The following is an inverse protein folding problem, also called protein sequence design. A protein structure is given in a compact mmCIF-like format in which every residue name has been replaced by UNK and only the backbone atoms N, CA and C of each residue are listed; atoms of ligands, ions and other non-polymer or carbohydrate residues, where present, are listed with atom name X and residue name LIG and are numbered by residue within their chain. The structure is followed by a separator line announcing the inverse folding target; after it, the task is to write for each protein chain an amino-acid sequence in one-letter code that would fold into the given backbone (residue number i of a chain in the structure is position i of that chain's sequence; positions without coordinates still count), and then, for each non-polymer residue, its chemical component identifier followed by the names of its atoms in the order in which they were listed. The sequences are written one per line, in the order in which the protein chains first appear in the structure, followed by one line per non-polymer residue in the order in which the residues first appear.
data_IF_948146243946
#
_entry.id   IF_948146243946
#
_cell.length_a   1.000
_cell.length_b   1.000
_cell.length_c   1.000
_cell.angle_alpha   90.00
_cell.angle_beta   90.00
_cell.angle_gamma   90.00
#
_symmetry.space_group_name_H-M   'P 1'
#
loop_
_entity.id
_entity.type
_entity.pdbx_description
1 polymer ?
#
# COMPACT_ATOMS: atom_id res chain seq x y z
N UNK A 1 25.89 -33.23 7.25
CA UNK A 1 24.51 -31.80 6.45
C UNK A 1 25.12 -32.01 5.06
N UNK A 2 24.25 -32.18 3.95
CA UNK A 2 23.88 -31.64 2.57
C UNK A 2 24.10 -30.38 2.44
N UNK A 3 24.70 -29.38 1.70
CA UNK A 3 24.42 -28.04 1.61
C UNK A 3 23.03 -27.92 0.81
N UNK A 4 22.35 -26.89 0.71
CA UNK A 4 21.49 -27.12 0.26
C UNK A 4 21.65 -26.26 -1.36
N UNK A 5 20.50 -27.04 -2.07
CA UNK A 5 20.67 -26.63 -3.61
C UNK A 5 20.55 -24.99 -3.46
N UNK A 6 21.53 -25.09 -4.77
CA UNK A 6 20.74 -23.23 -4.93
C UNK A 6 19.59 -22.88 -5.67
N UNK A 7 18.74 -24.00 -6.16
CA UNK A 7 18.08 -23.80 -6.29
C UNK A 7 16.52 -23.69 -4.87
N UNK A 8 16.76 -24.76 -4.27
CA UNK A 8 16.41 -24.52 -3.06
C UNK A 8 16.28 -23.21 -2.46
N UNK A 9 17.74 -22.65 -2.13
CA UNK A 9 17.73 -21.28 -1.79
C UNK A 9 17.19 -20.37 -2.65
N UNK A 10 17.31 -20.35 -4.06
CA UNK A 10 16.51 -19.06 -4.61
C UNK A 10 15.29 -19.62 -4.35
N UNK A 11 14.55 -20.61 -4.09
CA UNK A 11 13.46 -20.36 -3.91
C UNK A 11 12.77 -20.00 -2.61
N UNK A 12 13.45 -19.94 -1.82
CA UNK A 12 13.15 -19.72 -0.45
C UNK A 12 13.46 -18.22 -0.04
N UNK A 13 14.34 -17.71 -1.05
CA UNK A 13 15.09 -16.27 -1.24
C UNK A 13 13.94 -15.62 -2.00
N UNK A 14 13.14 -16.34 -2.94
CA UNK A 14 11.82 -15.64 -3.63
C UNK A 14 10.67 -15.22 -2.82
N UNK A 15 10.42 -16.63 -1.61
CA UNK A 15 9.43 -16.52 -0.95
C UNK A 15 9.52 -15.17 -0.16
N UNK A 16 10.43 -14.99 0.18
CA UNK A 16 10.83 -13.57 1.53
C UNK A 16 10.51 -12.11 0.48
N UNK A 17 10.88 -12.28 -0.77
CA UNK A 17 11.23 -10.86 -1.59
C UNK A 17 9.47 -10.79 -2.07
N UNK A 18 8.88 -11.91 -2.53
CA UNK A 18 7.45 -11.43 -2.90
C UNK A 18 6.57 -10.49 -2.08
N UNK A 19 6.52 -10.67 -0.74
CA UNK A 19 6.25 -10.16 0.68
C UNK A 19 6.43 -8.87 1.06
N UNK A 20 7.70 -8.64 0.62
CA UNK A 20 8.90 -7.92 0.89
C UNK A 20 8.60 -7.01 -0.12
N UNK A 21 8.51 -6.98 -1.47
CA UNK A 21 8.54 -6.36 -2.36
C UNK A 21 6.99 -5.47 -2.05
N UNK A 22 6.01 -6.49 -1.97
CA UNK A 22 4.41 -6.11 -2.21
C UNK A 22 4.45 -5.08 -0.31
N UNK A 23 4.90 -5.09 0.33
CA UNK A 23 5.11 -4.48 1.85
C UNK A 23 5.40 -2.86 1.21
N UNK A 24 7.13 -2.86 0.49
CA UNK A 24 7.21 -1.41 0.06
C UNK A 24 6.18 -1.04 -1.05
N UNK A 25 5.44 -1.72 -2.02
CA UNK A 25 5.02 -0.91 -2.87
C UNK A 25 3.66 -0.31 -1.98
N UNK A 26 3.11 -0.61 -1.11
CA UNK A 26 1.70 -0.18 -0.12
C UNK A 26 2.32 0.97 0.58
N UNK A 27 3.86 0.56 1.25
CA UNK A 27 4.10 2.05 1.36
C UNK A 27 4.55 3.36 1.13
N UNK A 28 4.76 3.14 -0.22
CA UNK A 28 5.45 4.23 -0.90
C UNK A 28 3.86 4.63 -2.05
N UNK A 29 3.01 4.64 -1.60
CA UNK A 29 1.70 5.16 -2.16
C UNK A 29 0.89 6.08 -0.95
N UNK A 30 0.81 7.20 -1.05
CA UNK A 30 -0.26 8.08 -0.23
C UNK A 30 -1.72 7.68 -0.33
N UNK A 31 -2.34 6.94 1.21
CA UNK A 31 -3.55 6.44 1.36
C UNK A 31 -4.44 7.39 1.33
N UNK A 32 -5.94 7.80 0.51
CA UNK A 32 -6.45 8.91 1.17
C UNK A 32 -8.16 8.23 0.48
N UNK A 33 -8.65 8.59 1.86
CA UNK A 33 -10.27 8.19 2.03
C UNK A 33 -11.52 8.88 1.64
N UNK A 34 -12.18 8.95 0.98
CA UNK A 34 -13.53 9.33 0.85
C UNK A 34 -14.45 8.78 1.16
N UNK A 35 -14.97 9.13 2.69
CA UNK A 35 -15.80 8.85 3.22
C UNK A 35 -17.75 9.11 2.89
N UNK A 36 -18.06 7.97 3.12
CA UNK A 36 -19.52 7.53 2.42
C UNK A 36 -20.28 8.86 2.56
N UNK A 37 -20.68 10.15 3.57
CA UNK A 37 -21.35 10.94 3.30
C UNK A 37 -20.77 11.86 2.63
N UNK A 38 -19.49 12.05 1.93
CA UNK A 38 -18.68 13.03 1.41
C UNK A 38 -18.57 12.53 -0.49
N UNK A 39 -18.98 11.25 -0.47
CA UNK A 39 -18.90 10.76 -1.94
C UNK A 39 -19.98 11.40 -3.23
N UNK A 40 -21.05 12.23 -2.19
CA UNK A 40 -21.40 12.68 -3.55
C UNK A 40 -21.69 14.18 -3.84
N UNK A 41 -20.41 14.83 -3.23
CA UNK A 41 -20.06 15.95 -3.62
C UNK A 41 -18.71 16.03 -3.32
N UNK A 42 -17.71 14.98 -3.56
CA UNK A 42 -16.35 14.54 -3.59
C UNK A 42 -16.36 13.59 -5.04
N UNK A 43 -16.04 14.52 -5.99
CA UNK A 43 -15.28 13.56 -7.48
C UNK A 43 -14.80 12.15 -6.94
N UNK A 44 -14.98 10.71 -6.96
CA UNK A 44 -14.01 10.17 -7.02
C UNK A 44 -13.03 9.90 -8.36
N UNK A 45 -11.53 9.71 -8.62
CA UNK A 45 -11.15 10.16 -9.40
C UNK A 45 -10.92 8.65 -10.09
N UNK A 46 -9.96 8.73 -11.35
CA UNK A 46 -9.87 7.42 -12.10
C UNK A 46 -8.23 7.26 -12.12
N UNK A 47 -8.10 6.08 -11.83
CA UNK A 47 -6.43 6.05 -12.06
C UNK A 47 -5.82 6.78 -13.19
N UNK A 48 -4.54 7.19 -12.98
CA UNK A 48 -4.20 8.09 -13.79
C UNK A 48 -4.44 9.71 -13.99
N UNK A 49 -5.02 9.97 -13.44
CA UNK A 49 -5.74 10.96 -12.97
C UNK A 49 -4.26 12.14 -11.70
N UNK A 50 -4.48 13.56 -12.56
CA UNK A 50 -3.62 14.02 -11.70
C UNK A 50 -4.59 15.28 -10.81
N UNK A 51 -4.30 14.68 -9.93
CA UNK A 51 -5.24 14.99 -8.48
C UNK A 51 -4.49 16.27 -7.52
N UNK A 52 -5.10 16.99 -6.62
CA UNK A 52 -5.00 17.81 -5.49
C UNK A 52 -5.79 17.38 -4.71
N UNK A 53 -5.43 17.03 -3.46
CA UNK A 53 -6.61 16.34 -2.25
C UNK A 53 -6.16 17.18 -0.84
N UNK A 54 -7.22 17.31 -0.37
CA UNK A 54 -6.62 18.18 0.84
C UNK A 54 -7.59 17.62 1.92
N UNK A 55 -6.95 16.72 3.09
CA UNK A 55 -8.26 16.63 4.09
C UNK A 55 -7.15 16.26 5.44
N UNK A 56 -7.81 15.59 6.72
CA UNK A 56 -6.84 15.27 7.72
C UNK A 56 -5.65 14.37 7.87
N UNK A 57 -4.33 14.85 7.85
CA UNK A 57 -3.30 13.50 8.13
C UNK A 57 -3.12 13.00 9.53
N UNK A 58 -3.73 11.54 9.22
CA UNK A 58 -3.37 10.79 10.05
C UNK A 58 -2.58 9.46 10.01
N UNK A 59 -3.06 8.85 11.09
CA UNK A 59 -1.69 7.13 10.92
C UNK A 59 -3.15 6.57 11.56
N UNK A 60 -3.29 5.58 10.84
CA UNK A 60 -4.68 4.68 10.92
C UNK A 60 -3.39 3.41 11.95
N UNK A 61 -4.27 2.94 12.66
CA UNK A 61 -3.83 1.99 14.02
C UNK A 61 -4.10 0.52 13.50
N UNK A 62 -4.77 0.37 12.61
CA UNK A 62 -5.56 -1.20 12.65
C UNK A 62 -4.86 -2.29 12.61
N UNK A 63 -3.63 -2.15 11.67
CA UNK A 63 -2.80 -3.28 12.22
C UNK A 63 -1.63 -3.24 12.27
N UNK A 64 -1.52 -2.25 13.72
CA UNK A 64 -0.60 -2.40 14.77
C UNK A 64 -0.73 -3.41 15.58
N UNK A 65 -1.85 -4.41 16.10
CA UNK A 65 -2.32 -5.01 16.93
C UNK A 65 -1.61 -6.71 16.20
N UNK A 66 -1.11 -6.08 15.08
CA UNK A 66 -0.38 -7.48 14.60
C UNK A 66 0.68 -7.13 14.44
N UNK A 67 1.66 -6.22 14.75
CA UNK A 67 2.79 -5.62 14.69
C UNK A 67 3.21 -5.15 13.23
N UNK A 68 2.29 -5.09 12.39
CA UNK A 68 2.66 -4.23 11.08
C UNK A 68 2.99 -3.30 11.11
N UNK A 69 2.45 -2.21 12.39
CA UNK A 69 2.07 -1.04 12.53
C UNK A 69 0.95 -0.15 11.68
N UNK A 70 1.44 0.95 11.59
CA UNK A 70 -0.11 1.70 10.58
C UNK A 70 0.22 1.86 9.38
N UNK A 71 -0.41 2.98 8.85
CA UNK A 71 0.23 3.78 7.43
C UNK A 71 -0.46 5.33 7.83
N UNK A 72 0.53 6.65 7.59
CA UNK A 72 0.14 7.52 6.75
C UNK A 72 -1.03 7.83 5.80
N UNK A 73 -1.68 8.47 6.13
CA UNK A 73 -3.13 8.65 5.15
C UNK A 73 -3.51 10.33 5.33
N UNK A 74 -4.83 10.46 4.35
CA UNK A 74 -5.31 11.75 4.47
C UNK A 74 -6.79 10.69 4.54
N UNK A 75 -7.05 11.05 5.58
CA UNK A 75 -8.80 10.65 6.11
C UNK A 75 -9.14 11.39 7.16
N UNK A 76 -10.15 12.33 7.02
CA UNK A 76 -10.93 12.05 5.79
C UNK A 76 -10.66 13.15 4.33
N UNK A 77 -10.66 12.86 3.21
CA UNK A 77 -10.61 13.89 2.34
C UNK A 77 -11.91 14.40 2.19
N UNK A 78 -11.75 15.97 2.54
CA UNK A 78 -12.34 17.09 2.26
C UNK A 78 -12.56 17.66 0.92
N UNK A 79 -11.65 17.56 0.07
CA UNK A 79 -11.30 18.34 -1.33
C UNK A 79 -10.79 17.21 -2.36
N UNK A 80 -10.55 17.56 -3.40
CA UNK A 80 -10.59 16.57 -4.59
C UNK A 80 -10.34 18.15 -5.47
N UNK A 81 -9.21 18.88 -6.19
CA UNK A 81 -9.06 18.88 -7.03
C UNK A 81 -8.31 18.02 -8.54
N UNK A 82 -9.07 18.14 -9.75
CA UNK A 82 -8.90 17.59 -11.10
C UNK A 82 -7.98 19.30 -11.47
N UNK A 83 -7.61 18.91 -12.98
CA UNK A 83 -7.46 19.48 -14.23
C UNK A 83 -8.75 20.44 -14.36
N UNK A 84 -9.16 21.47 -13.59
CA UNK A 84 -10.05 22.84 -13.92
C UNK A 84 -11.54 22.31 -12.96
N UNK A 85 -11.67 21.29 -12.10
CA UNK A 85 -12.86 21.19 -11.68
C UNK A 85 -12.14 21.27 -9.99
N UNK A 86 -12.90 21.70 -9.16
CA UNK A 86 -12.48 21.07 -7.17
C UNK A 86 -13.87 20.61 -7.30
N UNK A 87 -13.55 19.92 -6.07
CA UNK A 87 -14.71 19.28 -5.34
C UNK A 87 -14.94 19.38 -3.64
N UNK A 88 -15.96 19.32 -3.27
CA UNK A 88 -16.00 19.74 -1.66
C UNK A 88 -15.16 21.05 -1.04
N UNK A 89 -15.09 20.94 0.10
CA UNK A 89 -14.49 22.38 0.87
C UNK A 89 -12.85 22.50 1.10
N UNK A 90 -12.54 23.91 0.74
CA UNK A 90 -11.03 23.51 1.51
C UNK A 90 -10.95 25.43 2.22
N UNK A 91 -11.20 25.96 3.10
CA UNK A 91 -10.78 25.18 4.49
C UNK A 91 -11.88 24.19 4.98
N UNK A 92 -12.20 23.18 5.48
CA UNK A 92 -12.91 21.99 6.19
C UNK A 92 -12.94 23.08 7.57
N UNK A 93 -14.66 23.66 7.94
CA UNK A 93 -14.88 23.75 9.40
C UNK A 93 -15.60 22.98 10.35
N UNK A 94 -15.90 21.81 9.78
CA UNK A 94 -16.80 20.75 10.56
C UNK A 94 -15.68 20.42 11.40
N UNK A 95 -16.50 18.62 11.97
CA UNK A 95 -15.49 18.35 12.92
C UNK A 95 -14.55 17.36 12.13
N UNK A 96 -13.10 17.28 12.80
CA UNK A 96 -12.38 16.40 12.26
C UNK A 96 -12.80 15.40 11.35
N UNK A 97 -13.11 14.53 11.77
CA UNK A 97 -13.80 13.22 11.63
C UNK A 97 -14.59 12.80 11.39
N UNK A 98 -15.74 14.04 11.27
CA UNK A 98 -17.39 13.46 10.41
C UNK A 98 -16.66 12.46 9.18
N UNK A 99 -18.07 12.01 9.74
CA UNK A 99 -18.62 10.79 8.33
C UNK A 99 -17.32 9.30 8.33
N UNK A 100 -16.04 9.57 9.20
CA UNK A 100 -15.20 8.47 9.75
C UNK A 100 -16.10 7.48 10.53
N UNK A 101 -16.12 5.70 9.88
CA UNK A 101 -16.04 4.90 10.70
C UNK A 101 -14.64 4.38 11.45
N UNK A 102 -15.34 4.25 12.71
CA UNK A 102 -13.93 3.65 13.67
C UNK A 102 -13.41 4.77 13.85
N UNK A 103 -13.33 6.18 13.76
CA UNK A 103 -12.62 6.79 14.24
C UNK A 103 -11.51 6.51 15.51
N UNK A 104 -11.50 6.00 16.50
CA UNK A 104 -10.70 6.32 17.43
C UNK A 104 -9.52 5.26 17.35
N UNK A 105 -9.37 4.47 16.09
CA UNK A 105 -8.31 4.16 15.32
C UNK A 105 -6.99 5.19 14.53
N UNK A 106 -7.81 6.22 14.19
CA UNK A 106 -7.10 7.18 13.59
C UNK A 106 -6.18 8.06 14.71
N UNK A 107 -4.77 8.27 14.49
CA UNK A 107 -4.02 9.27 15.30
C UNK A 107 -3.81 10.78 14.26
N UNK A 108 -4.89 11.64 15.22
CA UNK A 108 -3.54 13.32 13.97
C UNK A 108 -2.59 12.79 14.21
N UNK A 109 -1.78 13.13 12.97
CA UNK A 109 -0.35 13.10 13.12
C UNK A 109 0.35 14.49 13.68
N UNK A 110 -0.42 15.83 13.26
CA UNK A 110 -0.64 17.33 13.51
C UNK A 110 -1.75 17.84 13.92
N UNK A 111 -1.25 17.82 15.38
CA UNK A 111 -2.80 18.61 16.18
C UNK A 111 -2.93 20.23 15.89
N UNK A 112 -1.75 20.97 15.68
CA UNK A 112 -2.03 22.06 15.43
C UNK A 112 -2.26 22.40 14.41
N UNK A 113 -1.75 21.63 13.47
CA UNK A 113 -2.13 21.79 11.59
C UNK A 113 -2.87 20.44 11.18
N UNK A 114 -4.20 20.11 11.60
CA UNK A 114 -4.23 18.64 10.78
C UNK A 114 -4.56 18.81 10.07
N UNK A 115 -4.82 19.30 8.75
CA UNK A 115 -5.34 19.18 7.58
C UNK A 115 -3.59 19.50 6.53
N UNK A 116 -3.97 18.77 5.64
CA UNK A 116 -2.50 18.94 4.52
C UNK A 116 -3.49 18.94 3.41
N UNK A 117 -2.73 19.50 2.14
CA UNK A 117 -3.10 20.03 0.63
C UNK A 117 -1.65 18.73 0.29
N UNK A 118 -1.85 17.82 -0.53
CA UNK A 118 -0.92 17.12 -1.29
C UNK A 118 -1.93 16.92 -3.04
N UNK A 119 -0.37 16.94 -3.67
CA UNK A 119 -0.74 16.69 -5.04
C UNK A 119 -0.14 15.39 -5.41
N UNK A 120 -0.51 14.62 -6.20
CA UNK A 120 0.08 13.94 -7.19
C UNK A 120 -0.87 12.45 -7.66
N UNK A 121 -0.33 11.57 -8.41
CA UNK A 121 -1.40 10.57 -9.45
C UNK A 121 -1.98 9.97 -8.90
N UNK A 122 -3.32 9.44 -9.29
CA UNK A 122 -4.00 8.53 -8.99
C UNK A 122 -3.56 7.05 -9.05
N UNK A 123 -2.99 6.18 -8.37
CA UNK A 123 -2.26 4.70 -8.92
C UNK A 123 -3.38 4.00 -8.71
N UNK A 124 -4.15 3.79 -7.90
CA UNK A 124 -5.64 2.81 -7.40
C UNK A 124 -6.70 3.53 -6.94
N UNK A 125 -7.89 3.23 -7.46
CA UNK A 125 -9.01 2.73 -6.72
C UNK A 125 -9.78 2.07 -6.46
N UNK A 126 -10.46 1.76 -5.13
CA UNK A 126 -11.27 0.94 -4.78
C UNK A 126 -12.27 1.58 -3.65
N UNK A 127 -13.31 0.50 -3.42
CA UNK A 127 -13.80 0.61 -2.30
C UNK A 127 -13.84 -0.23 -1.20
N UNK A 128 -14.20 -0.08 0.07
CA UNK A 128 -13.39 -0.99 1.30
C UNK A 128 -15.09 -1.12 2.12
N UNK A 129 -14.88 -2.62 3.05
CA UNK A 129 -15.97 -2.57 3.43
C UNK A 129 -16.90 -1.88 4.27
N UNK A 130 -16.19 -0.79 5.03
CA UNK A 130 -17.08 0.52 5.56
C UNK A 130 -17.50 1.42 4.65
N UNK A 131 -17.19 0.83 3.68
CA UNK A 131 -17.69 2.12 2.79
C UNK A 131 -16.61 3.26 1.35
N UNK A 132 -15.72 3.29 2.50
CA UNK A 132 -14.82 4.56 2.12
C UNK A 132 -14.57 4.23 0.56
N UNK A 133 -13.78 4.66 -0.18
CA UNK A 133 -13.03 4.72 -1.22
C UNK A 133 -11.84 5.38 -1.02
N UNK A 134 -11.08 4.18 -0.87
CA UNK A 134 -9.80 4.13 -1.19
C UNK A 134 -9.06 4.61 -2.37
N UNK A 135 -8.10 5.45 -2.53
CA UNK A 135 -7.37 6.34 -3.37
C UNK A 135 -6.33 6.41 -2.85
N UNK A 136 -5.11 5.80 -3.96
CA UNK A 136 -4.09 5.86 -3.55
C UNK A 136 -3.35 6.77 -4.35
N UNK A 137 -2.27 7.68 -3.92
CA UNK A 137 -1.85 8.04 -4.64
C UNK A 137 0.38 8.06 -4.40
N UNK A 138 0.26 8.27 -5.77
CA UNK A 138 1.70 8.19 -6.05
C UNK A 138 1.97 9.93 -6.18
N UNK A 139 2.60 10.48 -5.01
CA UNK A 139 2.57 11.63 -4.27
C UNK A 139 3.92 12.29 -5.10
N UNK A 140 3.69 13.78 -5.68
CA UNK A 140 4.88 14.31 -5.62
C UNK A 140 6.01 14.82 -5.16
N UNK A 141 7.21 14.52 -5.79
CA UNK A 141 8.47 14.65 -4.64
C UNK A 141 8.08 15.67 -3.57
N UNK A 142 7.68 16.63 -3.25
CA UNK A 142 7.92 17.62 -2.78
C UNK A 142 6.91 17.85 -1.02
N UNK A 143 6.00 16.01 -1.15
CA UNK A 143 5.25 15.57 -0.82
C UNK A 143 5.46 14.26 0.19
N UNK A 144 6.71 14.07 -0.03
CA UNK A 144 7.01 13.02 0.29
C UNK A 144 7.19 12.05 1.54
N UNK A 145 7.35 13.74 2.17
CA UNK A 145 7.27 13.68 3.64
C UNK A 145 5.23 13.04 4.59
N UNK A 146 4.75 13.43 3.43
CA UNK A 146 3.50 12.71 4.23
C UNK A 146 3.61 11.29 4.37
N UNK A 147 4.50 10.51 3.36
CA UNK A 147 3.98 8.87 3.66
C UNK A 147 4.24 8.67 5.13
N UNK A 148 4.01 7.24 5.18
CA UNK A 148 4.71 6.83 6.20
C UNK A 148 6.69 6.70 5.95
N UNK A 149 7.14 6.35 6.98
CA UNK A 149 8.46 6.48 6.66
C UNK A 149 9.24 5.35 6.63
N UNK A 150 9.08 4.99 5.42
CA UNK A 150 9.92 3.32 5.19
C UNK A 150 11.13 3.27 4.90
N UNK A 151 11.67 2.59 5.96
CA UNK A 151 13.52 2.40 5.72
C UNK A 151 13.66 1.75 4.93
N UNK A 152 12.54 0.54 4.04
CA UNK A 152 13.10 0.17 2.55
C UNK A 152 12.51 1.04 1.58
N UNK A 153 11.35 2.09 1.63
CA UNK A 153 11.92 3.25 0.52
C UNK A 153 12.54 4.09 0.31
N UNK A 154 12.85 4.56 1.52
CA UNK A 154 14.12 5.62 1.55
C UNK A 154 14.92 5.52 0.88
N UNK A 155 15.49 4.01 0.56
CA UNK A 155 16.78 3.50 -0.61
C UNK A 155 15.47 3.75 -2.29
N UNK A 156 15.18 4.79 -2.61
CA UNK A 156 14.88 4.98 -4.27
C UNK A 156 15.81 4.05 -4.85
N UNK A 157 17.18 3.62 -5.02
CA UNK A 157 17.58 2.62 -5.96
C UNK A 157 17.15 0.84 -5.45
N UNK A 158 16.46 0.24 -4.48
CA UNK A 158 16.63 -0.62 -4.15
C UNK A 158 14.99 -0.81 -4.59
N UNK A 159 14.12 0.28 -4.58
CA UNK A 159 12.78 0.20 -4.88
C UNK A 159 12.26 -0.43 -6.25
N UNK A 160 13.14 0.59 -6.82
CA UNK A 160 13.12 0.36 -8.49
C UNK A 160 14.10 -1.17 -8.78
N UNK A 161 14.63 -1.49 -8.15
CA UNK A 161 15.61 -2.79 -8.32
C UNK A 161 14.45 -3.97 -8.52
N UNK A 162 13.70 -4.05 -6.72
CA UNK A 162 12.66 -4.65 -6.61
C UNK A 162 11.48 -4.39 -6.78
N UNK A 163 10.93 -3.40 -7.56
CA UNK A 163 9.63 -3.55 -8.87
C UNK A 163 10.30 -3.83 -10.42
N UNK A 164 11.39 -3.69 -10.96
CA UNK A 164 11.94 -4.61 -11.95
C UNK A 164 12.24 -6.06 -12.29
N UNK A 165 12.97 -6.31 -10.50
CA UNK A 165 12.67 -7.50 -10.37
C UNK A 165 11.48 -8.52 -9.76
N UNK A 166 10.38 -8.24 -9.82
CA UNK A 166 9.64 -8.62 -9.03
C UNK A 166 8.34 -10.30 -9.47
N UNK A 167 8.95 -10.16 -11.43
CA UNK A 167 9.21 -11.26 -11.94
C UNK A 167 9.82 -12.29 -11.34
N UNK A 168 10.73 -12.24 -11.62
CA UNK A 168 11.74 -13.43 -11.46
C UNK A 168 11.84 -14.74 -10.03
N UNK A 169 11.04 -13.58 -8.93
CA UNK A 169 10.61 -14.21 -7.78
C UNK A 169 9.58 -15.53 -7.72
N UNK A 170 8.65 -14.76 -9.16
CA UNK A 170 7.12 -15.82 -9.18
C UNK A 170 7.46 -16.94 -9.89
N UNK A 171 8.14 -16.44 -11.00
CA UNK A 171 9.07 -17.54 -11.92
C UNK A 171 9.57 -18.53 -11.31
N UNK A 172 10.35 -17.98 -10.06
CA UNK A 172 11.28 -18.99 -9.73
C UNK A 172 10.54 -20.05 -8.33
N UNK A 173 9.61 -19.21 -7.84
CA UNK A 173 8.36 -19.99 -6.97
C UNK A 173 7.61 -21.06 -7.92
N UNK A 174 7.08 -21.16 -9.32
CA UNK A 174 6.27 -21.68 -10.20
C UNK A 174 7.31 -22.43 -10.38
N UNK A 175 8.35 -22.57 -10.75
CA UNK A 175 9.33 -23.46 -11.47
C UNK A 175 9.56 -24.19 -10.25
N UNK A 176 9.63 -24.13 -9.18
CA UNK A 176 10.35 -24.75 -7.75
C UNK A 176 8.99 -25.80 -7.48
N UNK A 177 7.96 -25.43 -8.02
CA UNK A 177 6.38 -26.30 -7.65
C UNK A 177 6.08 -26.50 -8.66
N UNK A 178 6.41 -26.63 -9.90
CA UNK A 178 6.07 -27.38 -11.07
C UNK A 178 7.60 -28.69 -10.96
N UNK A 179 8.36 -28.43 -10.70
CA UNK A 179 9.41 -29.76 -10.60
C UNK A 179 9.11 -29.99 -8.98
N UNK A 180 8.47 -29.24 -8.20
CA UNK A 180 8.49 -29.98 -7.02
C UNK A 180 7.22 -31.52 -7.16
N UNK A 181 6.24 -31.71 -8.31
CA UNK A 181 5.34 -32.10 -8.25
C UNK A 181 5.75 -33.11 -9.75
N UNK A 182 6.48 -32.76 -10.94
CA UNK A 182 6.64 -33.57 -11.94
C UNK A 182 7.82 -34.41 -11.97
N UNK A 183 8.71 -34.09 -10.79
CA UNK A 183 10.31 -34.48 -10.74
C UNK A 183 10.73 -34.44 -8.77
N UNK A 184 9.69 -35.35 -8.27
CA UNK A 184 9.69 -34.71 -6.94
C UNK A 184 11.16 -35.07 -6.02
N UNK A 185 12.08 -35.95 -6.45
CA UNK A 185 13.27 -36.60 -6.40
C UNK A 185 14.06 -35.43 -6.61
N UNK A 186 13.85 -34.08 -7.44
CA UNK A 186 15.25 -33.36 -7.74
C UNK A 186 14.87 -31.85 -6.43
N UNK A 187 13.57 -31.96 -5.82
CA UNK A 187 13.17 -30.88 -4.93
C UNK A 187 13.20 -31.24 -3.86
N UNK A 188 13.73 -30.31 -2.37
CA UNK A 188 13.11 -30.94 -1.00
C UNK A 188 11.76 -30.83 -0.85
N UNK A 189 10.78 -29.89 -0.79
CA UNK A 189 9.47 -30.31 -1.01
C UNK A 189 8.85 -31.39 -1.66
N UNK A 190 9.34 -32.19 -3.10
CA UNK A 190 8.48 -32.96 -3.96
C UNK A 190 9.54 -34.31 -2.91
N UNK A 191 10.37 -34.10 -2.49
CA UNK A 191 10.90 -35.33 -1.55
C UNK A 191 10.29 -35.62 -0.40
N UNK A 192 9.51 -34.49 0.28
CA UNK A 192 8.92 -34.93 1.25
C UNK A 192 7.46 -35.17 1.35
N UNK A 193 6.67 -34.73 0.19
CA UNK A 193 5.60 -35.77 -0.35
C UNK A 193 5.51 -36.71 -0.84
N UNK A 194 6.79 -37.25 -1.45
CA UNK A 194 6.62 -38.73 -1.95
C UNK A 194 7.41 -39.43 -0.93
N UNK A 195 7.48 -39.11 -0.04
CA UNK A 195 8.12 -39.88 1.52
C UNK A 195 6.58 -40.28 2.69
N UNK A 196 5.63 -39.27 2.39
CA UNK A 196 4.48 -39.59 2.97
C UNK A 196 3.12 -40.46 2.43
N UNK A 197 3.48 -40.96 0.73
CA UNK A 197 2.71 -41.92 -0.17
C UNK A 197 3.55 -42.88 0.05
#
# INVERSE_FOLDING_TARGET
MKKPSPFLIAFLVSLIFVPLAGYSLLYSLLVTEIVPTDQLDLKIPSVGDRVSVYGVWVQDTELMEIGIGGWHEIHPVRYIGTSGESYGQMPYTAELMDGVWGPSRLIVLDKENPYRIVNGTVAEVFAMGDGDYHVHLNVDKEYAQLLRPNVFATSLPLYQILKSLSFTPIATIVGYVVVSVLRPEKTYVGRLFRKRK
#
